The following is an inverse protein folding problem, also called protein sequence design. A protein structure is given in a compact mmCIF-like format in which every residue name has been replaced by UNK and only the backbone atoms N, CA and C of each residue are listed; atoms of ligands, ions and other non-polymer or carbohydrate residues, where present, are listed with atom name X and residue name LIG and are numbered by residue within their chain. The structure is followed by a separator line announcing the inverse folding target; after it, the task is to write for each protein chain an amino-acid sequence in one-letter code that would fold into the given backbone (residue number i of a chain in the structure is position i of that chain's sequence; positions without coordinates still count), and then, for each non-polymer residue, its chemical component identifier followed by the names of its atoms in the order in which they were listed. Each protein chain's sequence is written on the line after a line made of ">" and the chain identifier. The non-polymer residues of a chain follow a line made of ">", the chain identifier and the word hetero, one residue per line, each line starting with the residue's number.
data_IF_214822907026
#
_entry.id   IF_214822907026
#
_cell.length_a   1.000
_cell.length_b   1.000
_cell.length_c   1.000
_cell.angle_alpha   90.00
_cell.angle_beta   90.00
_cell.angle_gamma   90.00
#
_symmetry.space_group_name_H-M   'P 1'
#
loop_
_entity.id
_entity.type
_entity.pdbx_description
1 polymer ?
#
# COMPACT_ATOMS: atom_id res chain seq x y z
N UNK A 1 -12.93 11.22 -16.29
CA UNK A 1 -13.23 10.59 -15.35
C UNK A 1 -13.44 8.60 -15.17
N UNK A 2 -13.82 7.91 -16.18
CA UNK A 2 -13.70 6.93 -16.41
C UNK A 2 -13.13 5.28 -15.36
N UNK A 3 -11.56 6.08 -15.91
CA UNK A 3 -10.37 5.38 -15.20
C UNK A 3 -10.75 4.94 -13.63
N UNK A 4 -10.75 6.14 -13.26
CA UNK A 4 -10.74 6.58 -11.53
C UNK A 4 -11.95 6.04 -11.46
N UNK A 5 -12.99 6.37 -11.59
CA UNK A 5 -14.03 5.42 -10.83
C UNK A 5 -13.99 3.99 -11.12
N UNK A 6 -13.70 3.23 -11.95
CA UNK A 6 -13.18 2.06 -11.80
C UNK A 6 -12.43 1.51 -11.00
N UNK A 7 -11.17 1.94 -11.32
CA UNK A 7 -10.15 2.69 -10.02
C UNK A 7 -10.90 1.89 -8.87
N UNK A 8 -11.16 2.78 -8.40
CA UNK A 8 -12.16 2.98 -6.85
C UNK A 8 -12.57 1.87 -6.89
N UNK A 9 -13.38 0.96 -7.47
CA UNK A 9 -14.42 -0.20 -7.53
C UNK A 9 -13.80 -1.26 -7.66
N UNK A 10 -12.37 -1.18 -7.75
CA UNK A 10 -11.77 -2.38 -7.83
C UNK A 10 -11.84 -3.20 -6.26
N UNK A 11 -11.61 -4.56 -6.43
CA UNK A 11 -11.14 -5.39 -5.24
C UNK A 11 -9.61 -5.42 -4.71
N UNK A 12 -9.40 -4.19 -4.05
CA UNK A 12 -7.38 -4.43 -4.08
C UNK A 12 -7.24 -5.52 -2.93
N UNK A 13 -8.00 -6.76 -2.65
CA UNK A 13 -7.01 -7.91 -2.57
C UNK A 13 -6.92 -8.76 -3.23
N UNK A 14 -7.37 -8.34 -4.70
CA UNK A 14 -7.06 -8.60 -6.06
C UNK A 14 -5.66 -8.26 -6.68
N UNK A 15 -4.84 -9.00 -7.70
CA UNK A 15 -4.19 -8.54 -8.32
C UNK A 15 -4.44 -7.20 -9.36
N UNK A 16 -3.60 -6.23 -9.04
CA UNK A 16 -4.47 -5.01 -9.78
C UNK A 16 -3.28 -4.49 -10.55
N UNK A 17 -3.61 -3.89 -11.86
CA UNK A 17 -2.62 -3.31 -12.65
C UNK A 17 -3.28 -2.52 -14.00
N UNK A 18 -2.56 -1.41 -13.35
CA UNK A 18 -2.78 -0.37 -14.30
C UNK A 18 -1.55 -0.11 -15.34
N UNK A 19 -1.58 0.09 -16.64
CA UNK A 19 -0.69 -0.08 -17.55
C UNK A 19 -1.19 0.95 -18.71
N UNK A 20 -0.01 2.06 -18.58
CA UNK A 20 0.19 3.15 -19.38
C UNK A 20 0.83 3.20 -20.24
N UNK A 21 0.32 3.81 -21.64
CA UNK A 21 1.43 4.07 -22.60
C UNK A 21 2.06 4.92 -23.08
N UNK A 22 3.10 5.22 -22.50
CA UNK A 22 3.87 6.43 -22.82
C UNK A 22 4.98 6.61 -23.84
N UNK A 23 5.29 6.15 -24.80
CA UNK A 23 5.60 6.55 -26.29
C UNK A 23 4.47 7.47 -26.51
N UNK A 24 5.22 8.18 -27.33
CA UNK A 24 4.53 9.02 -28.01
C UNK A 24 3.60 9.18 -28.60
N UNK A 25 3.24 7.86 -29.66
CA UNK A 25 2.42 8.23 -30.47
C UNK A 25 0.81 7.95 -30.05
N UNK A 26 0.96 7.26 -28.93
CA UNK A 26 -0.10 6.51 -27.88
C UNK A 26 -0.03 6.84 -26.54
N UNK A 27 0.38 7.78 -26.35
CA UNK A 27 0.98 8.42 -24.99
C UNK A 27 -0.78 8.84 -24.20
N UNK A 28 -0.70 8.47 -23.34
CA UNK A 28 -2.10 8.22 -22.44
C UNK A 28 -3.21 6.87 -22.68
N UNK A 29 -2.78 6.55 -23.51
CA UNK A 29 -3.76 5.03 -23.76
C UNK A 29 -3.45 4.52 -22.65
N UNK A 30 -4.37 3.99 -21.83
CA UNK A 30 -4.26 2.86 -20.42
C UNK A 30 -5.35 1.78 -20.64
N UNK A 31 -4.89 0.88 -19.91
CA UNK A 31 -5.72 -0.61 -19.31
C UNK A 31 -5.44 -0.95 -18.20
N UNK A 32 -6.89 -0.80 -17.18
CA UNK A 32 -6.83 -1.45 -15.90
C UNK A 32 -7.14 -3.27 -16.02
N UNK A 33 -6.25 -3.78 -15.37
CA UNK A 33 -6.57 -5.32 -14.97
C UNK A 33 -7.27 -5.89 -13.61
N UNK A 34 -8.11 -6.65 -13.56
CA UNK A 34 -8.15 -6.84 -11.69
C UNK A 34 -8.19 -8.13 -12.03
N UNK A 35 -7.85 -9.37 -11.25
CA UNK A 35 -7.50 -10.58 -11.36
C UNK A 35 -7.72 -11.22 -13.09
N UNK A 36 -6.54 -10.64 -13.92
CA UNK A 36 -6.33 -10.83 -15.29
C UNK A 36 -7.29 -10.59 -16.09
N UNK A 37 -8.64 -9.47 -15.67
CA UNK A 37 -9.62 -9.13 -16.31
C UNK A 37 -9.33 -7.55 -17.05
N UNK A 38 -9.74 -7.66 -18.14
CA UNK A 38 -10.02 -6.21 -18.90
C UNK A 38 -11.02 -5.51 -17.82
N UNK A 39 -10.78 -4.52 -16.57
CA UNK A 39 -12.00 -3.80 -16.36
C UNK A 39 -12.00 -2.98 -17.00
N UNK A 40 -11.03 -2.06 -17.42
CA UNK A 40 -11.53 -0.58 -18.23
C UNK A 40 -10.16 -0.60 -19.01
N UNK A 41 -10.77 0.33 -20.52
CA UNK A 41 -9.68 0.62 -21.21
C UNK A 41 -10.27 2.30 -21.87
N UNK A 42 -9.10 3.14 -22.06
CA UNK A 42 -10.46 4.64 -22.67
C UNK A 42 -9.82 4.12 -24.04
N UNK A 43 -8.98 2.53 -24.83
CA UNK A 43 -8.91 3.01 -26.37
C UNK A 43 -9.18 1.30 -26.66
N UNK A 44 -10.37 0.44 -26.90
CA UNK A 44 -10.69 -0.51 -27.29
C UNK A 44 -9.96 -0.89 -28.52
N UNK A 45 -9.45 -0.03 -29.39
CA UNK A 45 -8.75 -0.29 -30.60
C UNK A 45 -7.07 -0.86 -30.19
N UNK A 46 -6.52 -0.58 -29.29
CA UNK A 46 -5.09 -0.42 -29.27
C UNK A 46 -5.01 -2.17 -28.93
N UNK A 47 -4.17 -2.83 -29.60
CA UNK A 47 -3.75 -3.77 -29.42
C UNK A 47 -2.74 -4.42 -28.22
N UNK A 48 -4.16 -4.65 -26.70
CA UNK A 48 -3.64 -4.71 -25.77
C UNK A 48 -3.29 -6.23 -25.38
N UNK A 49 -4.18 -7.25 -26.03
CA UNK A 49 -3.10 -8.54 -25.85
C UNK A 49 -2.03 -8.30 -26.16
N UNK A 50 -1.06 -7.91 -27.35
CA UNK A 50 0.14 -8.05 -27.38
C UNK A 50 0.87 -7.16 -25.88
N UNK A 51 0.39 -6.19 -25.64
CA UNK A 51 0.90 -5.09 -24.32
C UNK A 51 1.09 -6.33 -23.12
N UNK A 52 -0.35 -7.24 -22.85
CA UNK A 52 -0.32 -7.97 -21.95
C UNK A 52 0.46 -9.10 -21.65
N UNK A 53 1.17 -9.43 -22.86
CA UNK A 53 2.47 -10.44 -22.66
C UNK A 53 3.79 -9.73 -22.15
N UNK A 54 4.08 -8.45 -22.19
CA UNK A 54 4.93 -8.23 -21.73
C UNK A 54 4.67 -7.49 -19.88
N UNK A 55 3.78 -8.18 -19.36
CA UNK A 55 3.66 -7.59 -17.89
C UNK A 55 4.67 -8.51 -16.93
N UNK A 56 5.35 -7.67 -16.10
CA UNK A 56 6.68 -8.31 -15.54
C UNK A 56 6.28 -9.40 -14.29
N UNK A 57 6.69 -10.10 -14.32
CA UNK A 57 6.34 -11.91 -13.77
C UNK A 57 6.56 -11.53 -12.07
N UNK A 58 7.88 -10.89 -11.65
CA UNK A 58 8.01 -10.40 -10.81
C UNK A 58 7.33 -9.51 -10.01
N UNK A 59 6.43 -8.89 -10.71
CA UNK A 59 4.94 -7.86 -9.80
C UNK A 59 5.76 -6.66 -9.77
N UNK A 60 7.17 -6.18 -10.20
CA UNK A 60 7.32 -4.88 -9.91
C UNK A 60 6.89 -3.79 -10.55
N UNK A 61 6.40 -2.93 -10.40
CA UNK A 61 5.99 -1.53 -11.16
C UNK A 61 7.36 -0.94 -11.42
N UNK A 62 7.01 -0.55 -13.22
CA UNK A 62 8.46 0.01 -13.70
C UNK A 62 7.81 -0.17 -15.21
N UNK A 63 8.63 0.76 -16.14
CA UNK A 63 8.16 0.80 -17.40
C UNK A 63 9.39 -0.51 -17.74
N UNK A 64 8.62 -0.85 -19.49
CA UNK A 64 9.15 -2.25 -20.07
C UNK A 64 8.95 -0.87 -21.36
N UNK A 65 9.71 -1.71 -22.08
CA UNK A 65 10.05 -1.37 -23.57
C UNK A 65 10.21 -2.61 -24.24
N UNK A 66 9.40 -2.44 -25.55
CA UNK A 66 9.31 -3.81 -26.64
C UNK A 66 8.85 -2.92 -27.52
N UNK A 67 9.39 -4.02 -28.71
CA UNK A 67 9.21 -2.99 -29.88
C UNK A 67 9.71 -1.24 -29.99
N UNK A 68 8.49 -1.08 -30.65
CA UNK A 68 8.11 0.58 -30.92
C UNK A 68 7.65 1.49 -28.96
N UNK A 69 7.20 0.12 -28.38
CA UNK A 69 5.95 0.98 -27.32
C UNK A 69 6.87 0.61 -26.13
N UNK A 70 6.94 1.82 -25.06
CA UNK A 70 7.18 2.22 -23.87
C UNK A 70 6.19 2.68 -23.12
N UNK A 71 5.95 1.26 -22.41
CA UNK A 71 4.78 0.84 -21.55
C UNK A 71 4.94 0.85 -19.62
N UNK A 72 4.45 1.96 -19.11
CA UNK A 72 4.60 1.66 -17.15
C UNK A 72 3.21 0.96 -16.61
N UNK A 73 3.82 -0.42 -16.26
CA UNK A 73 3.26 -1.06 -15.79
C UNK A 73 3.34 -0.98 -14.22
N UNK A 74 2.28 -0.58 -13.38
CA UNK A 74 1.74 -0.23 -12.54
C UNK A 74 1.19 -1.45 -11.81
N UNK A 75 1.73 -2.08 -10.93
CA UNK A 75 1.00 -3.30 -9.68
C UNK A 75 0.28 -2.56 -8.68
N UNK A 76 -0.82 -2.06 -8.57
CA UNK A 76 -1.72 -1.57 -7.11
C UNK A 76 -1.35 -2.20 -6.56
N UNK A 77 -0.86 -1.66 -5.42
CA UNK A 77 -0.47 -2.59 -4.10
C UNK A 77 -2.17 -2.76 -3.22
N UNK A 78 -1.65 -4.27 -2.55
CA UNK A 78 -2.81 -4.70 -1.73
C UNK A 78 -3.10 -3.48 -0.67
N UNK A 79 -4.52 -3.49 -0.27
CA UNK A 79 -4.95 -2.82 0.89
C UNK A 79 -4.50 -3.82 1.84
N UNK A 80 -3.84 -3.48 2.88
CA UNK A 80 -3.28 -4.34 4.11
C UNK A 80 -4.36 -4.02 5.12
N UNK A 81 -4.67 -5.02 5.70
CA UNK A 81 -5.46 -5.14 6.83
C UNK A 81 -5.06 -5.56 7.94
N UNK A 82 -4.78 -5.14 9.22
CA UNK A 82 -4.43 -5.44 10.57
C UNK A 82 -5.69 -6.03 11.13
N UNK A 83 -5.45 -7.28 11.77
CA UNK A 83 -6.67 -7.76 12.22
C UNK A 83 -5.78 -7.84 13.90
N UNK A 84 -6.50 -7.25 14.91
CA UNK A 84 -5.81 -7.29 16.20
C UNK A 84 -6.48 -8.13 17.06
N UNK A 85 -6.11 -9.33 17.51
CA UNK A 85 -6.91 -10.21 18.59
C UNK A 85 -6.41 -9.29 19.75
N UNK A 86 -7.31 -8.57 20.89
CA UNK A 86 -6.90 -8.14 22.16
C UNK A 86 -7.27 -6.60 21.61
N UNK A 87 -8.05 -6.10 22.59
CA UNK A 87 -8.03 -4.58 22.97
C UNK A 87 -7.15 -3.97 23.94
N UNK A 88 -6.18 -4.57 24.49
CA UNK A 88 -5.43 -4.20 25.61
C UNK A 88 -4.62 -2.83 25.50
N UNK A 89 -3.54 -2.64 26.82
CA UNK A 89 -2.88 -1.74 26.22
C UNK A 89 -2.23 -1.09 25.42
N UNK A 90 -1.48 -2.31 24.81
CA UNK A 90 -0.69 -2.46 23.72
C UNK A 90 -1.68 -2.09 22.22
N UNK A 91 -2.55 -2.99 22.09
CA UNK A 91 -3.24 -2.43 21.36
C UNK A 91 -3.94 -0.96 20.56
N UNK A 92 -3.91 -0.03 21.79
CA UNK A 92 -4.12 1.15 21.84
C UNK A 92 -3.13 1.99 20.69
N UNK A 93 -1.95 1.73 21.54
CA UNK A 93 -0.89 2.26 20.15
C UNK A 93 -0.98 1.75 18.55
N UNK A 94 -0.75 0.28 19.09
CA UNK A 94 -0.65 -0.48 17.27
C UNK A 94 -1.78 0.80 16.57
N UNK A 95 -3.16 0.43 17.05
CA UNK A 95 -4.46 0.96 16.14
C UNK A 95 -4.09 2.63 16.07
N UNK A 96 -3.02 3.27 16.66
CA UNK A 96 -2.56 4.80 16.31
C UNK A 96 -1.67 4.47 15.75
N UNK A 97 -0.81 4.04 15.04
CA UNK A 97 0.36 3.71 14.85
C UNK A 97 0.15 3.05 13.04
N UNK A 98 -1.17 1.96 13.00
CA UNK A 98 -1.97 1.58 11.82
C UNK A 98 -2.63 2.81 11.45
N UNK A 99 -3.41 3.73 11.72
CA UNK A 99 -4.02 5.11 11.30
C UNK A 99 -3.18 5.68 10.76
N UNK A 100 -1.80 6.19 11.32
CA UNK A 100 -0.71 7.08 10.66
C UNK A 100 -0.24 6.41 9.59
N UNK A 101 0.04 5.04 9.59
CA UNK A 101 0.15 4.19 8.09
C UNK A 101 -1.02 3.71 7.26
N UNK A 102 -1.96 4.40 7.11
CA UNK A 102 -3.02 4.14 6.39
C UNK A 102 -3.37 2.49 6.14
N UNK A 103 -3.07 1.77 7.47
CA UNK A 103 -3.67 0.66 7.26
C UNK A 103 -4.86 0.45 8.25
N UNK A 104 -5.64 -0.30 7.56
CA UNK A 104 -7.43 -0.70 7.81
C UNK A 104 -6.95 -1.58 8.97
N UNK A 105 -7.64 -1.21 10.07
CA UNK A 105 -7.27 -2.15 11.62
C UNK A 105 -8.79 -2.62 12.12
N UNK A 106 -8.91 -3.88 11.93
CA UNK A 106 -10.21 -4.58 12.60
C UNK A 106 -9.68 -5.14 13.91
N UNK A 107 -10.36 -4.47 15.39
CA UNK A 107 -10.04 -5.16 16.70
C UNK A 107 -11.36 -5.95 16.69
N UNK A 108 -10.67 -7.24 17.74
CA UNK A 108 -11.43 -8.59 18.41
C UNK A 108 -11.16 -8.19 20.06
N UNK A 109 -12.05 -7.98 20.58
CA UNK A 109 -12.25 -8.49 22.30
C UNK A 109 -13.67 -8.68 22.40
N UNK A 110 -13.92 -9.72 23.85
CA UNK A 110 -15.53 -9.82 23.81
C UNK A 110 -15.56 -9.16 25.58
N UNK A 111 -14.37 -8.14 25.53
CA UNK A 111 -15.01 -6.52 26.96
C UNK A 111 -15.50 -5.42 26.16
N UNK A 112 -16.68 -5.01 26.31
CA UNK A 112 -17.17 -4.24 25.91
C UNK A 112 -16.35 -2.63 26.08
N UNK A 113 -15.82 -2.68 27.26
CA UNK A 113 -14.77 -1.40 27.74
C UNK A 113 -13.58 -1.54 26.77
N UNK A 114 -13.03 -2.59 26.62
CA UNK A 114 -12.17 -2.24 25.79
C UNK A 114 -11.99 -2.28 24.24
N UNK A 115 -13.28 -2.50 23.69
CA UNK A 115 -13.60 -2.62 22.65
C UNK A 115 -13.93 -0.91 22.53
N UNK A 116 -14.56 -0.22 23.19
CA UNK A 116 -14.96 1.44 23.19
C UNK A 116 -13.51 1.58 23.05
N UNK A 117 -12.31 1.39 23.60
CA UNK A 117 -11.23 2.40 24.07
C UNK A 117 -10.42 1.97 22.68
N UNK A 118 -10.84 0.97 21.47
CA UNK A 118 -10.42 0.39 20.40
C UNK A 118 -10.91 1.54 19.68
N UNK A 119 -12.57 1.64 19.58
CA UNK A 119 -12.99 2.89 18.72
C UNK A 119 -12.70 4.31 19.51
N UNK A 120 -12.23 4.96 20.19
CA UNK A 120 -11.50 6.19 20.53
C UNK A 120 -10.32 5.97 20.25
N UNK A 121 -9.14 4.86 19.85
CA UNK A 121 -8.01 5.11 19.18
C UNK A 121 -8.36 5.24 17.73
N UNK A 122 -9.49 4.97 17.24
CA UNK A 122 -9.31 5.00 15.58
C UNK A 122 -9.71 3.74 14.76
N UNK A 123 -10.00 2.57 15.28
CA UNK A 123 -10.02 1.39 15.05
C UNK A 123 -10.63 1.77 13.90
N UNK A 124 -11.17 1.33 12.65
CA UNK A 124 -11.91 1.17 11.47
C UNK A 124 -13.18 -0.06 11.42
N UNK A 125 -12.90 -0.86 12.74
CA UNK A 125 -14.03 -1.67 12.47
C UNK A 125 -13.48 -2.66 13.79
N UNK A 126 -14.43 -2.79 15.10
CA UNK A 126 -14.38 -3.50 16.04
C UNK A 126 -15.68 -4.38 16.30
N UNK A 127 -14.93 -5.63 16.79
CA UNK A 127 -16.42 -6.76 16.67
C UNK A 127 -15.89 -7.38 18.92
N UNK A 128 -16.95 -6.98 19.16
CA UNK A 128 -17.09 -7.27 20.55
C UNK A 128 -17.86 -8.64 20.92
N UNK A 129 -17.06 -9.83 20.16
CA UNK A 129 -17.50 -11.15 20.56
C UNK A 129 -16.43 -11.92 21.05
N UNK A 130 -16.69 -13.09 21.20
CA UNK A 130 -15.30 -14.26 21.53
C UNK A 130 -14.48 -14.02 20.29
N UNK A 131 -12.90 -14.15 20.31
CA UNK A 131 -12.14 -14.52 19.40
C UNK A 131 -12.76 -15.64 18.79
N UNK A 132 -12.56 -16.83 18.45
CA UNK A 132 -13.46 -17.37 17.80
C UNK A 132 -14.16 -17.10 16.84
N UNK A 133 -15.67 -16.90 17.33
CA UNK A 133 -16.82 -16.50 16.89
C UNK A 133 -16.36 -15.14 15.60
N UNK A 134 -16.10 -14.32 16.17
CA UNK A 134 -15.28 -12.89 15.62
C UNK A 134 -14.52 -13.48 14.25
N UNK A 135 -13.49 -14.60 14.57
CA UNK A 135 -12.52 -15.15 13.73
C UNK A 135 -13.35 -15.92 12.44
N UNK A 136 -14.09 -16.34 12.83
CA UNK A 136 -14.64 -17.26 11.75
C UNK A 136 -15.88 -16.55 11.09
N UNK A 137 -15.82 -15.36 10.87
CA UNK A 137 -16.18 -13.94 10.08
C UNK A 137 -15.49 -13.66 9.44
N UNK A 138 -14.42 -13.33 9.43
CA UNK A 138 -12.90 -12.91 8.98
C UNK A 138 -12.33 -13.93 8.50
N UNK A 139 -11.76 -12.85 6.71
CA UNK A 139 -11.46 -14.17 5.32
C UNK A 139 -10.05 -13.47 5.78
N UNK A 140 -8.68 -14.48 5.98
CA UNK A 140 -7.17 -14.03 5.20
C UNK A 140 -7.49 -13.81 3.91
N UNK A 141 -5.98 -13.20 3.72
CA UNK A 141 -5.64 -13.00 2.13
C UNK A 141 -4.44 -12.86 2.30
N UNK A 142 -3.65 -12.40 1.61
CA UNK A 142 -1.80 -12.08 1.16
C UNK A 142 -1.72 -10.76 1.77
N UNK A 143 -2.59 -10.18 2.12
CA UNK A 143 -2.38 -8.88 2.68
C UNK A 143 -2.72 -8.49 4.08
N UNK A 144 -3.36 -9.88 4.41
CA UNK A 144 -3.53 -9.54 6.12
C UNK A 144 -2.66 -9.84 6.62
N UNK A 145 -2.88 -9.15 7.96
CA UNK A 145 -1.65 -9.01 9.06
C UNK A 145 -2.31 -8.72 10.47
N UNK A 146 -1.72 -10.54 10.97
CA UNK A 146 -2.69 -11.02 12.21
C UNK A 146 -2.00 -10.44 13.65
N UNK A 147 -2.42 -10.00 14.33
CA UNK A 147 -1.40 -9.61 15.71
C UNK A 147 -2.02 -10.11 16.88
N UNK A 148 -1.72 -11.27 17.75
CA UNK A 148 -2.01 -11.79 18.33
C UNK A 148 -1.58 -11.33 20.07
N UNK A 149 -2.57 -9.95 20.20
CA UNK A 149 -1.93 -9.25 21.43
C UNK A 149 -3.15 -9.62 22.70
N UNK A 150 -3.54 -10.89 22.78
CA UNK A 150 -4.97 -11.37 23.95
C UNK A 150 -3.95 -10.87 25.27
N UNK A 151 -5.41 -10.85 26.23
CA UNK A 151 -5.81 -10.58 27.45
C UNK A 151 -4.69 -12.16 28.45
N UNK A 152 -4.41 -13.11 27.82
CA UNK A 152 -3.97 -14.69 28.15
C UNK A 152 -3.85 -15.39 27.07
N UNK A 153 -2.64 -16.68 27.59
CA UNK A 153 -2.46 -17.60 26.97
C UNK A 153 -3.24 -18.43 26.15
N UNK A 154 -4.47 -18.70 26.92
CA UNK A 154 -5.47 -19.56 26.32
C UNK A 154 -6.25 -18.87 24.77
N UNK A 155 -6.27 -17.96 25.20
CA UNK A 155 -6.74 -17.17 24.47
C UNK A 155 -5.75 -16.67 23.10
N UNK A 156 -4.61 -16.61 23.38
CA UNK A 156 -3.97 -16.59 22.10
C UNK A 156 -3.91 -17.89 21.62
N UNK A 157 -3.48 -19.35 22.20
CA UNK A 157 -3.73 -20.69 21.38
C UNK A 157 -5.20 -20.50 20.37
N UNK A 158 -6.37 -20.08 21.04
CA UNK A 158 -7.38 -19.62 20.20
C UNK A 158 -7.68 -19.10 19.01
N UNK A 159 -7.05 -18.18 19.16
CA UNK A 159 -7.07 -17.07 18.02
C UNK A 159 -6.07 -17.78 16.91
N UNK A 160 -4.40 -18.06 16.99
CA UNK A 160 -3.65 -18.73 16.46
C UNK A 160 -4.15 -20.22 15.81
N UNK A 161 -5.22 -21.47 16.12
CA UNK A 161 -5.47 -22.07 15.36
C UNK A 161 -7.00 -21.74 14.75
N UNK A 162 -7.75 -20.38 14.76
CA UNK A 162 -8.43 -19.99 13.88
C UNK A 162 -7.50 -19.09 12.88
N UNK A 163 -6.31 -18.54 13.56
CA UNK A 163 -5.29 -17.95 11.98
C UNK A 163 -4.74 -18.57 10.93
N UNK A 164 -3.94 -19.76 11.69
CA UNK A 164 -3.05 -20.43 11.11
C UNK A 164 -3.48 -21.14 9.65
N UNK A 165 -4.76 -21.50 9.49
CA UNK A 165 -5.20 -21.74 8.36
C UNK A 165 -5.89 -21.48 7.28
N UNK A 166 -5.99 -19.88 7.80
CA UNK A 166 -6.37 -18.44 6.54
C UNK A 166 -4.85 -18.08 5.71
N UNK A 167 -5.19 -17.94 4.88
CA UNK A 167 -4.22 -16.79 3.93
C UNK A 167 -3.96 -15.63 4.91
N UNK A 168 -2.56 -15.42 4.58
CA UNK A 168 -1.96 -14.07 5.66
C UNK A 168 -0.45 -13.50 5.07
N UNK A 169 -0.28 -12.76 5.43
CA UNK A 169 0.66 -11.73 5.22
C UNK A 169 1.98 -11.99 6.29
N UNK A 170 1.25 -12.07 7.64
CA UNK A 170 1.62 -12.14 8.69
C UNK A 170 1.05 -12.98 9.63
N UNK A 171 1.69 -13.56 10.46
CA UNK A 171 1.02 -13.57 11.90
C UNK A 171 2.00 -13.84 13.06
N UNK A 172 1.74 -12.40 14.24
CA UNK A 172 2.34 -12.03 14.91
C UNK A 172 1.93 -12.41 15.92
N UNK A 173 2.14 -12.83 17.40
CA UNK A 173 1.91 -13.62 18.36
C UNK A 173 2.82 -12.92 19.68
N UNK A 174 2.21 -12.44 20.80
CA UNK A 174 2.95 -11.86 21.71
C UNK A 174 3.34 -13.45 22.80
N UNK A 175 4.61 -13.13 23.36
CA UNK A 175 4.57 -14.26 24.46
C UNK A 175 6.45 -14.44 24.52
N UNK A 176 6.43 -15.46 25.49
CA UNK A 176 8.11 -15.82 25.13
C UNK A 176 8.10 -16.62 24.56
N UNK A 177 9.49 -17.05 24.29
CA UNK A 177 9.73 -18.06 23.32
C UNK A 177 9.56 -19.38 23.61
N UNK A 178 9.41 -19.35 25.13
CA UNK A 178 9.45 -20.78 25.99
C UNK A 178 7.52 -21.11 25.76
N UNK A 179 7.08 -19.84 26.10
CA UNK A 179 5.64 -20.01 26.05
C UNK A 179 5.14 -20.15 25.03
N UNK A 180 5.31 -19.59 23.67
CA UNK A 180 4.73 -20.03 22.44
C UNK A 180 5.47 -21.32 21.87
N UNK A 181 6.93 -21.52 22.02
CA UNK A 181 7.05 -23.11 21.24
C UNK A 181 5.97 -23.89 21.97
N UNK A 182 5.65 -23.95 23.13
CA UNK A 182 4.69 -24.79 23.77
C UNK A 182 3.25 -25.11 22.97
N UNK A 183 2.78 -23.99 22.49
CA UNK A 183 1.47 -23.91 21.57
C UNK A 183 1.75 -24.11 20.57
N UNK A 184 3.24 -23.93 19.85
CA UNK A 184 3.64 -24.59 18.11
C UNK A 184 4.03 -25.68 18.32
N UNK A 185 4.08 -26.58 19.33
CA UNK A 185 3.98 -27.67 19.92
C UNK A 185 3.35 -28.59 19.55
N UNK A 186 2.09 -28.41 20.10
CA UNK A 186 0.50 -28.74 20.02
C UNK A 186 0.07 -28.37 19.20
N UNK A 187 -0.17 -27.38 18.05
CA UNK A 187 -0.53 -27.37 16.87
C UNK A 187 0.00 -28.30 15.72
N UNK A 188 1.89 -28.91 15.80
CA UNK A 188 2.62 -29.21 14.94
C UNK A 188 1.90 -31.07 15.69
N UNK A 189 1.38 -31.27 16.47
CA UNK A 189 1.10 -32.75 17.15
C UNK A 189 -0.36 -32.49 16.96
N UNK A 190 -1.18 -31.22 16.52
CA UNK A 190 -2.56 -31.74 15.99
C UNK A 190 -2.40 -32.37 14.14
N UNK A 191 -1.58 -31.73 13.59
CA UNK A 191 -1.24 -31.90 12.62
C UNK A 191 -0.86 -30.66 11.52
N UNK A 192 -0.80 -29.42 12.07
CA UNK A 192 -0.74 -28.65 11.30
C UNK A 192 1.02 -28.73 10.81
N UNK A 193 1.37 -28.29 9.53
CA UNK A 193 2.01 -27.94 8.40
C UNK A 193 3.59 -27.46 9.55
N UNK A 194 4.44 -27.82 9.73
CA UNK A 194 5.47 -27.09 10.47
C UNK A 194 5.84 -25.48 9.57
N UNK A 195 5.93 -26.03 8.10
CA UNK A 195 6.60 -24.94 7.57
C UNK A 195 5.22 -23.63 7.55
N UNK A 196 3.83 -23.53 7.51
CA UNK A 196 3.47 -22.89 8.32
C UNK A 196 3.79 -22.43 9.86
N UNK A 197 3.86 -23.08 10.79
CA UNK A 197 4.31 -22.76 12.42
C UNK A 197 5.71 -22.10 12.13
N UNK A 198 6.68 -22.44 11.59
CA UNK A 198 7.66 -21.34 11.39
C UNK A 198 7.75 -20.19 10.84
N UNK A 199 6.74 -19.76 10.17
CA UNK A 199 6.37 -18.27 9.31
C UNK A 199 5.80 -17.54 10.86
N UNK A 200 5.32 -17.57 12.14
CA UNK A 200 4.49 -16.86 13.06
C UNK A 200 6.16 -16.46 13.65
N UNK A 201 5.63 -15.13 13.55
CA UNK A 201 6.64 -14.27 14.39
C UNK A 201 6.08 -14.29 15.80
N UNK A 202 7.34 -14.89 16.49
CA UNK A 202 7.56 -14.64 18.10
C UNK A 202 8.85 -14.59 18.38
N UNK A 203 8.87 -13.98 19.67
CA UNK A 203 7.85 -13.13 19.94
C UNK A 203 8.02 -11.69 19.43
N UNK A 204 6.74 -11.40 19.29
CA UNK A 204 5.81 -10.70 17.92
C UNK A 204 7.17 -8.96 17.93
N UNK A 205 7.20 -8.16 16.50
CA UNK A 205 7.92 -7.38 17.17
C UNK A 205 9.42 -7.70 17.41
N UNK A 206 10.60 -6.96 16.00
CA UNK A 206 11.93 -6.56 16.04
C UNK A 206 12.24 -6.77 17.95
N UNK A 207 13.24 -6.72 17.92
CA UNK A 207 14.27 -6.73 19.15
C UNK A 207 14.78 -5.48 19.52
N UNK A 208 14.54 -4.61 19.70
CA UNK A 208 14.71 -2.81 20.07
C UNK A 208 14.95 -2.76 21.58
N UNK A 209 14.87 -3.94 22.10
CA UNK A 209 14.78 -3.77 23.88
C UNK A 209 13.41 -2.76 24.19
N UNK A 210 12.14 -3.27 23.56
CA UNK A 210 11.16 -2.15 24.09
C UNK A 210 10.63 -2.82 25.50
N UNK A 211 10.04 -1.91 26.47
CA UNK A 211 9.70 -2.50 27.42
C UNK A 211 8.20 -1.52 27.77
N UNK A 212 7.55 -0.50 27.17
CA UNK A 212 6.25 0.26 27.51
C UNK A 212 5.40 -0.39 26.39
N UNK A 213 4.35 -0.26 26.60
CA UNK A 213 3.49 -0.75 25.16
C UNK A 213 3.77 0.06 24.11
N UNK A 214 3.87 1.22 24.20
CA UNK A 214 4.32 1.87 22.88
C UNK A 214 5.18 1.60 22.27
N UNK A 215 6.56 1.48 22.99
CA UNK A 215 7.66 0.53 22.37
C UNK A 215 7.22 -0.38 22.00
N UNK A 216 6.57 -1.34 22.66
CA UNK A 216 5.90 -2.83 22.15
C UNK A 216 5.54 -2.51 20.78
N UNK A 217 4.43 -1.67 20.90
CA UNK A 217 4.06 -1.30 19.47
C UNK A 217 4.45 -1.02 18.31
N UNK A 218 5.80 0.05 18.43
CA UNK A 218 6.78 0.18 17.55
C UNK A 218 7.59 -1.15 16.67
N UNK A 219 7.88 -2.24 18.14
CA UNK A 219 8.51 -2.82 17.54
C UNK A 219 7.59 -3.68 16.50
N UNK A 220 6.65 -3.86 16.80
CA UNK A 220 5.69 -4.75 16.12
C UNK A 220 4.91 -3.90 14.69
N UNK A 221 4.95 -3.02 14.95
CA UNK A 221 4.92 -2.01 13.62
C UNK A 221 5.86 -1.87 12.61
N UNK A 222 6.73 -1.93 13.01
CA UNK A 222 8.33 -2.06 12.41
C UNK A 222 8.89 -3.10 11.75
N UNK A 223 8.21 -4.26 12.66
CA UNK A 223 8.28 -5.55 11.85
C UNK A 223 7.24 -5.89 10.78
N UNK A 224 5.99 -5.44 11.13
CA UNK A 224 5.04 -5.48 9.79
C UNK A 224 5.55 -4.76 8.50
N UNK A 225 6.02 -3.43 8.95
CA UNK A 225 6.83 -2.82 7.88
C UNK A 225 7.35 -3.35 6.82
N UNK A 226 8.76 -4.23 8.13
CA UNK A 226 9.86 -5.00 7.38
C UNK A 226 9.19 -6.38 6.10
N UNK A 227 8.38 -6.76 7.03
CA UNK A 227 7.27 -7.93 5.94
C UNK A 227 6.72 -7.18 4.76
N UNK A 228 6.02 -6.16 4.84
CA UNK A 228 5.40 -5.31 4.03
C UNK A 228 5.99 -4.70 3.21
N UNK A 229 7.11 -4.87 3.19
CA UNK A 229 8.58 -3.73 2.16
C UNK A 229 9.30 -4.69 1.83
N UNK A 230 9.27 -6.02 2.21
CA UNK A 230 9.99 -7.32 1.55
C UNK A 230 9.22 -7.75 0.62
N UNK A 231 7.30 -7.76 0.86
CA UNK A 231 6.73 -7.70 -0.32
C UNK A 231 6.95 -6.92 -1.44
N UNK A 232 6.08 -7.45 -2.05
CA UNK A 232 6.21 -6.41 -3.48
C UNK A 232 5.44 -5.15 -3.32
N UNK A 233 6.02 -4.07 -3.72
CA UNK A 233 5.62 -2.33 -3.95
C UNK A 233 4.49 -1.89 -3.64
N UNK A 234 3.79 -1.23 -2.98
CA UNK A 234 2.59 -0.18 -2.46
C UNK A 234 2.34 1.19 -3.28
N UNK A 235 2.61 0.59 -4.85
CA UNK A 235 2.29 1.71 -5.53
C UNK A 235 0.73 2.56 -5.47
N UNK A 236 0.72 3.15 -4.69
CA UNK A 236 -0.85 3.48 -4.60
C UNK A 236 -1.19 4.93 -5.61
N UNK A 237 -2.38 4.45 -5.96
CA UNK A 237 -3.55 5.83 -5.99
C UNK A 237 -3.70 6.18 -4.79
N UNK A 238 -3.40 6.66 -3.51
CA UNK A 238 -4.03 7.82 -2.26
C UNK A 238 -5.31 7.77 -2.36
N UNK A 239 -6.31 7.38 -1.18
CA UNK A 239 -7.33 7.68 -1.01
C UNK A 239 -7.88 9.40 -1.22
N UNK A 240 -6.54 10.06 -0.41
CA UNK A 240 -6.73 11.33 -0.54
C UNK A 240 -6.70 11.93 -2.48
N UNK A 241 -5.97 11.48 -2.90
CA UNK A 241 -5.69 11.64 -4.60
C UNK A 241 -6.91 11.11 -5.46
N UNK A 242 -7.54 9.92 -5.00
CA UNK A 242 -8.87 9.26 -5.51
C UNK A 242 -9.52 10.66 -5.24
N UNK A 243 -9.77 10.92 -3.87
CA UNK A 243 -10.78 11.86 -3.76
C UNK A 243 -10.44 13.34 -4.37
N UNK A 244 -9.74 13.63 -4.35
CA UNK A 244 -9.10 14.87 -5.21
C UNK A 244 -9.52 14.59 -6.51
N UNK A 245 -9.23 13.53 -7.13
CA UNK A 245 -9.74 13.57 -7.89
C UNK A 245 -11.66 13.20 -8.79
N UNK A 246 -12.38 12.14 -7.80
CA UNK A 246 -13.85 12.19 -7.64
C UNK A 246 -14.61 13.11 -7.14
N UNK A 247 -14.43 13.36 -6.25
CA UNK A 247 -14.76 14.40 -5.38
C UNK A 247 -15.68 15.61 -6.02
N UNK A 248 -16.97 15.70 -5.76
CA UNK A 248 -17.75 16.92 -6.24
C UNK A 248 -17.48 18.18 -6.46
N UNK A 249 -16.78 18.39 -5.11
CA UNK A 249 -16.15 19.65 -4.73
C UNK A 249 -14.88 20.29 -5.80
N UNK A 250 -14.34 19.22 -6.43
CA UNK A 250 -13.09 19.32 -7.48
C UNK A 250 -13.80 19.00 -8.86
N UNK A 251 -14.74 18.71 -9.21
CA UNK A 251 -15.62 18.25 -10.84
C UNK A 251 -15.24 19.13 -11.60
N UNK A 252 -15.00 20.55 -11.32
CA UNK A 252 -15.22 21.42 -12.14
C UNK A 252 -13.38 22.53 -11.92
N UNK A 253 -12.64 21.42 -11.39
CA UNK A 253 -11.51 21.96 -11.38
C UNK A 253 -10.72 21.71 -12.05
N UNK A 254 -9.64 21.85 -13.11
CA UNK A 254 -8.83 20.91 -13.90
C UNK A 254 -7.69 20.90 -13.37
N UNK A 255 -6.90 19.60 -13.58
CA UNK A 255 -5.69 19.43 -12.62
C UNK A 255 -5.38 18.02 -13.71
N UNK A 256 -3.89 17.87 -12.74
CA UNK A 256 -2.64 16.88 -13.55
C UNK A 256 -2.33 15.76 -12.36
N UNK A 257 -2.33 14.93 -12.81
CA UNK A 257 -1.85 13.92 -12.33
C UNK A 257 -0.58 13.44 -12.78
N UNK A 258 0.56 13.60 -11.22
CA UNK A 258 1.84 13.16 -11.62
C UNK A 258 2.28 12.12 -11.09
N UNK A 259 3.41 11.43 -12.27
CA UNK A 259 3.32 9.88 -11.37
C UNK A 259 4.83 9.83 -12.11
N UNK A 260 5.95 9.43 -11.02
CA UNK A 260 7.05 8.99 -11.21
C UNK A 260 7.13 7.59 -11.89
N UNK A 261 7.23 7.73 -12.58
CA UNK A 261 8.03 6.24 -13.77
C UNK A 261 9.10 5.54 -14.20
N UNK A 262 9.93 5.87 -13.49
CA UNK A 262 11.13 5.93 -13.51
C UNK A 262 12.24 6.62 -12.81
N UNK A 263 13.50 5.79 -12.09
CA UNK A 263 14.07 6.31 -11.43
C UNK A 263 16.18 5.70 -11.79
N UNK A 264 16.46 6.51 -11.52
CA UNK A 264 17.98 6.47 -11.66
C UNK A 264 19.01 6.87 -10.43
N UNK A 265 20.08 6.52 -9.79
CA UNK A 265 20.53 6.96 -8.76
C UNK A 265 19.53 6.98 -7.77
N UNK A 266 19.82 8.20 -6.45
CA UNK A 266 19.55 8.66 -5.32
C UNK A 266 18.79 9.64 -5.83
N UNK A 267 17.35 9.84 -5.64
CA UNK A 267 15.91 10.39 -6.12
C UNK A 267 15.32 10.52 -4.60
N UNK A 268 14.96 11.16 -4.25
CA UNK A 268 13.85 11.79 -2.85
C UNK A 268 12.65 10.48 -2.51
N UNK A 269 12.33 10.04 -4.07
CA UNK A 269 10.72 9.24 -3.73
C UNK A 269 10.91 8.11 -5.16
N UNK A 270 10.23 7.07 -4.66
CA UNK A 270 10.44 5.92 -5.47
C UNK A 270 9.42 5.95 -6.58
N UNK A 271 9.80 5.18 -7.69
CA UNK A 271 8.65 4.53 -8.61
C UNK A 271 7.49 4.39 -8.15
N UNK A 272 6.45 5.00 -9.31
CA UNK A 272 5.21 4.75 -8.28
C UNK A 272 4.51 5.96 -7.86
N UNK A 273 4.91 6.79 -7.47
CA UNK A 273 4.91 7.78 -6.30
C UNK A 273 4.25 9.13 -7.03
N UNK A 274 2.94 9.11 -6.69
CA UNK A 274 1.95 10.17 -7.71
C UNK A 274 1.62 11.46 -6.67
N UNK A 275 1.33 12.81 -7.10
CA UNK A 275 0.94 13.71 -7.23
C UNK A 275 -0.09 14.58 -7.66
N UNK A 276 -1.41 14.79 -6.98
CA UNK A 276 -2.29 15.65 -7.86
C UNK A 276 -1.96 17.29 -7.84
N UNK A 277 -1.84 17.42 -8.66
CA UNK A 277 -2.17 19.19 -9.22
C UNK A 277 -3.05 20.03 -9.69
N UNK A 278 -4.01 20.35 -8.82
CA UNK A 278 -5.00 21.39 -9.32
C UNK A 278 -4.63 22.95 -10.21
N UNK A 279 -5.20 23.11 -10.94
CA UNK A 279 -4.91 24.72 -11.71
C UNK A 279 -4.81 26.12 -10.88
N UNK A 280 -5.28 25.59 -9.09
CA UNK A 280 -5.36 27.10 -8.60
C UNK A 280 -4.29 26.65 -7.57
N UNK A 281 -3.08 25.53 -7.71
CA UNK A 281 -2.08 25.29 -7.28
C UNK A 281 -2.00 24.48 -5.80
N UNK A 282 -3.52 24.17 -5.86
CA UNK A 282 -3.15 22.89 -4.89
C UNK A 282 -2.76 21.68 -5.58
N UNK A 283 -2.24 21.08 -4.04
CA UNK A 283 -1.26 20.11 -4.35
C UNK A 283 -1.59 18.68 -3.00
N UNK A 284 -2.15 17.37 -3.93
CA UNK A 284 -2.40 16.85 -2.69
C UNK A 284 -1.40 15.53 -3.57
N UNK A 285 -0.66 15.18 -2.07
CA UNK A 285 0.85 14.24 -2.24
C UNK A 285 2.01 14.81 -2.74
N UNK A 286 3.28 14.04 -2.64
CA UNK A 286 4.48 14.83 -3.11
C UNK A 286 5.31 14.20 -3.84
N UNK A 287 5.47 14.66 -5.21
CA UNK A 287 7.09 13.26 -5.81
C UNK A 287 8.59 13.55 -5.22
N UNK A 288 8.10 14.67 -4.45
CA UNK A 288 10.31 15.18 -3.94
C UNK A 288 9.73 16.28 -3.13
N UNK A 289 10.88 16.94 -2.58
CA UNK A 289 11.09 18.80 -2.17
C UNK A 289 11.94 19.21 -2.69
N UNK A 290 11.87 20.26 -3.16
CA UNK A 290 13.00 21.33 -4.04
C UNK A 290 12.65 21.71 -5.06
N UNK A 291 13.61 21.76 -6.27
CA UNK A 291 13.64 22.80 -7.59
C UNK A 291 12.84 21.68 -8.55
N UNK A 292 12.62 19.97 -8.35
CA UNK A 292 11.80 18.88 -8.81
C UNK A 292 10.32 19.44 -9.00
N UNK A 293 9.67 20.07 -7.75
CA UNK A 293 8.50 20.45 -7.74
C UNK A 293 8.21 21.86 -8.72
N UNK A 294 9.51 22.67 -8.74
CA UNK A 294 8.78 23.79 -9.29
C UNK A 294 9.06 23.35 -11.05
N UNK A 295 9.86 22.66 -11.19
CA UNK A 295 9.84 22.01 -12.62
C UNK A 295 8.12 21.21 -13.64
N UNK A 296 8.09 20.45 -12.27
CA UNK A 296 6.70 19.62 -12.36
C UNK A 296 5.65 20.63 -12.58
N UNK A 297 5.57 21.89 -11.84
CA UNK A 297 4.07 22.32 -11.80
C UNK A 297 4.00 22.68 -13.20
N UNK A 298 5.94 23.53 -13.42
CA UNK A 298 5.16 24.38 -15.05
C UNK A 298 4.64 23.30 -15.75
N UNK A 299 5.36 22.34 -15.98
CA UNK A 299 5.08 21.27 -16.84
C UNK A 299 2.92 20.76 -16.35
N UNK A 300 2.90 20.19 -15.39
CA UNK A 300 1.86 20.26 -15.07
C UNK A 300 0.81 21.49 -14.98
N UNK A 301 0.78 22.67 -15.30
CA UNK A 301 0.06 23.55 -15.70
C UNK A 301 -0.16 23.50 -17.15
N UNK A 302 1.01 23.54 -17.97
CA UNK A 302 1.25 23.31 -19.43
C UNK A 302 0.28 22.12 -19.95
N UNK A 303 0.49 20.70 -19.23
CA UNK A 303 -0.53 19.51 -19.28
C UNK A 303 -1.84 20.06 -19.25
N UNK A 304 -2.13 20.79 -18.15
CA UNK A 304 -3.73 21.46 -18.10
C UNK A 304 -4.14 21.92 -18.84
N UNK A 305 -3.84 22.96 -19.51
CA UNK A 305 -3.96 24.02 -20.65
C UNK A 305 -4.02 22.77 -21.71
N UNK A 306 -3.21 22.85 -22.15
CA UNK A 306 -3.24 21.92 -23.24
C UNK A 306 -3.81 20.77 -23.43
N UNK A 307 -4.29 20.27 -22.51
CA UNK A 307 -4.64 18.96 -22.48
C UNK A 307 -3.32 17.73 -23.27
N UNK A 308 -2.52 18.16 -22.81
CA UNK A 308 -1.40 17.34 -22.89
C UNK A 308 -0.96 16.14 -22.36
N UNK A 309 -0.54 15.02 -22.94
CA UNK A 309 0.25 14.13 -21.83
C UNK A 309 1.96 14.16 -21.74
N UNK A 310 2.59 14.58 -21.01
CA UNK A 310 3.86 14.86 -21.17
C UNK A 310 4.70 13.86 -20.46
N UNK A 311 5.99 13.91 -20.48
CA UNK A 311 7.10 12.75 -20.06
C UNK A 311 8.30 13.29 -19.94
N UNK A 312 8.66 13.85 -18.70
CA UNK A 312 9.64 15.13 -18.04
C UNK A 312 10.45 14.11 -17.62
N UNK A 313 11.99 14.47 -17.85
CA UNK A 313 12.98 13.71 -17.74
C UNK A 313 13.87 15.11 -16.65
N UNK A 314 13.61 14.67 -15.34
CA UNK A 314 14.50 16.22 -14.41
C UNK A 314 15.41 15.20 -13.41
N UNK A 315 16.95 15.87 -14.16
CA UNK A 315 18.23 15.58 -13.80
C UNK A 315 18.83 16.12 -12.36
N UNK A 316 18.92 15.50 -11.53
CA UNK A 316 18.82 15.85 -10.08
C UNK A 316 21.15 16.09 -9.76
N UNK A 317 21.40 15.56 -10.91
CA UNK A 317 23.14 15.42 -11.05
C UNK A 317 24.01 16.86 -10.95
N UNK A 318 23.63 18.00 -11.30
CA UNK A 318 23.95 18.77 -12.47
C UNK A 318 24.47 19.74 -11.34
N UNK A 319 25.57 20.81 -11.46
CA UNK A 319 25.92 21.87 -10.77
C UNK A 319 25.12 22.69 -10.39
N UNK A 320 23.94 23.26 -10.70
CA UNK A 320 23.04 23.76 -10.13
C UNK A 320 22.09 23.42 -8.71
N UNK A 321 22.17 21.73 -8.63
CA UNK A 321 21.72 21.19 -7.55
C UNK A 321 23.14 21.95 -6.40
N UNK A 322 23.59 21.57 -6.46
CA UNK A 322 25.33 21.78 -5.62
C UNK A 322 24.93 23.54 -5.23
N UNK A 323 24.46 24.09 -5.81
CA UNK A 323 23.82 25.47 -5.60
C UNK A 323 22.94 25.50 -4.81
N UNK A 324 21.67 25.11 -4.91
CA UNK A 324 20.81 24.95 -4.54
C UNK A 324 20.99 23.84 -2.92
N UNK A 325 21.51 23.76 -2.77
CA UNK A 325 22.02 22.59 -1.34
C UNK A 325 21.34 21.12 -1.36
N UNK A 326 21.24 20.98 -2.75
CA UNK A 326 20.36 19.27 -2.61
C UNK A 326 21.16 18.51 -2.43
N UNK A 327 20.97 17.09 -1.62
CA UNK A 327 21.83 16.26 -1.59
C UNK A 327 21.14 14.85 -2.69
N UNK A 328 20.19 14.76 -3.52
CA UNK A 328 19.55 13.98 -4.12
C UNK A 328 20.03 14.21 -5.62
N UNK A 329 21.52 12.79 -5.70
CA UNK A 329 22.15 13.27 -7.23
C UNK A 329 21.56 12.30 -7.75
N UNK A 330 20.15 12.05 -8.61
CA UNK A 330 19.53 11.17 -9.23
C UNK A 330 18.75 11.37 -10.59
N UNK A 331 18.46 10.76 -11.23
CA UNK A 331 17.66 11.25 -12.78
C UNK A 331 16.02 10.29 -12.59
N UNK A 332 15.07 11.17 -12.79
CA UNK A 332 13.52 10.39 -12.87
C UNK A 332 13.37 10.89 -13.93
N UNK A 333 12.58 9.93 -14.47
CA UNK A 333 10.96 10.09 -15.59
C UNK A 333 9.79 9.86 -14.65
N UNK A 334 8.83 11.53 -15.20
CA UNK A 334 7.65 12.05 -14.78
C UNK A 334 6.62 12.06 -15.89
N UNK A 335 5.98 11.03 -15.93
CA UNK A 335 4.46 11.23 -16.40
C UNK A 335 3.74 12.05 -15.48
N UNK A 336 3.48 12.82 -16.81
CA UNK A 336 2.26 14.01 -16.17
C UNK A 336 0.96 13.67 -16.96
N UNK A 337 -0.43 13.61 -16.47
CA UNK A 337 -1.33 13.01 -17.46
C UNK A 337 -2.27 14.42 -16.94
N UNK A 338 -3.44 15.50 -18.10
CA UNK A 338 -4.38 15.80 -17.64
C UNK A 338 -5.52 15.04 -16.91
N UNK A 339 -6.23 15.54 -16.26
CA UNK A 339 -7.57 14.80 -15.64
C UNK A 339 -8.60 16.06 -15.64
N UNK A 340 -9.72 15.22 -16.65
CA UNK A 340 -11.22 15.74 -16.95
C UNK A 340 -12.19 14.96 -16.39
#
# INVERSE_FOLDING_TARGET
>A
MGFFEELNKIDRNEENIVITIISENNRGNKLLLSDKKKVYTNNDSYDWDRVMEYIPSDKKSRVVCFDQVKAYYEFIGQSYNVVVCGAGHISMSIIKMCKLLNLNVTVIDDRIKFTNDAINAGADKVICESFEKALSGIRGSKSTFFIIVTRGHRYDQTCLENIIIKENAYIGMIGSKVRVKKVLDYLADKGIDRGKLDKIYTPIGLDIGAETPAEIAVAIIAEIIQVKNKGINSNEYSQEIIEGILNEKYKNMKKALVTIVSRRGSAPREVGTKMLIMKDGTMIGTIGGGCVEANIMQAAFSSIDNQEYQLVQVDMTGREAEEEGMVCGGIVEIFVEPIN
#
